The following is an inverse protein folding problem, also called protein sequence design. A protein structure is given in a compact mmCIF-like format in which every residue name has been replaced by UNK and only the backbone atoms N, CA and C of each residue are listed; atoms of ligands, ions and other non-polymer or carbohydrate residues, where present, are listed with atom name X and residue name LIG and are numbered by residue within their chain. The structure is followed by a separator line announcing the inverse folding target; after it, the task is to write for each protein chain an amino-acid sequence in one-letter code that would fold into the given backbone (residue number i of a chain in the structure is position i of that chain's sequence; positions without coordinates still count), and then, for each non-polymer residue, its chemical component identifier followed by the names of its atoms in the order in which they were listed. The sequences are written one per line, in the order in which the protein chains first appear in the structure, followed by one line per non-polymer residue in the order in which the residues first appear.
data_IF_676126763076
#
_entry.id   IF_676126763076
#
_cell.length_a   1.000
_cell.length_b   1.000
_cell.length_c   1.000
_cell.angle_alpha   90.00
_cell.angle_beta   90.00
_cell.angle_gamma   90.00
#
_symmetry.space_group_name_H-M   'P 1'
#
loop_
_entity.id
_entity.type
_entity.pdbx_description
1 polymer ?
#
# COMPACT_ATOMS: atom_id res chain seq x y z
N UNK A 1 -25.99 20.53 20.58
CA UNK A 1 -26.85 19.37 19.23
C UNK A 1 -26.22 18.37 20.30
N UNK A 2 -26.94 17.08 20.20
CA UNK A 2 -26.58 16.00 21.00
C UNK A 2 -26.03 15.26 20.07
N UNK A 3 -24.38 14.77 20.48
CA UNK A 3 -24.03 13.66 19.87
C UNK A 3 -24.13 12.36 19.95
N UNK A 4 -24.87 11.95 20.33
CA UNK A 4 -25.80 10.76 20.46
C UNK A 4 -26.52 9.97 19.14
N UNK A 5 -27.02 11.13 18.14
CA UNK A 5 -27.78 10.61 17.43
C UNK A 5 -26.53 10.25 16.24
N UNK A 6 -25.76 10.74 15.98
CA UNK A 6 -24.45 9.39 15.18
C UNK A 6 -24.44 8.78 15.19
N UNK A 7 -24.34 7.45 16.76
CA UNK A 7 -24.10 6.19 16.13
C UNK A 7 -25.37 5.20 16.51
N UNK A 8 -26.65 5.58 16.52
CA UNK A 8 -27.34 4.52 16.46
C UNK A 8 -27.76 4.33 14.65
N UNK A 9 -27.19 4.86 13.69
CA UNK A 9 -27.64 4.90 12.45
C UNK A 9 -26.86 3.96 11.58
N UNK A 10 -26.07 3.14 12.60
CA UNK A 10 -25.21 2.63 11.62
C UNK A 10 -25.16 0.74 11.66
N UNK A 11 -26.25 0.14 12.46
CA UNK A 11 -26.12 -1.22 12.62
C UNK A 11 -27.51 -1.59 11.98
N UNK A 12 -28.68 -1.32 11.15
CA UNK A 12 -29.49 -1.30 10.42
C UNK A 12 -29.07 -2.36 9.23
N UNK A 13 -29.28 -3.87 9.21
CA UNK A 13 -29.46 -4.66 8.42
C UNK A 13 -30.08 -5.02 7.00
N UNK A 14 -30.32 -4.55 5.73
CA UNK A 14 -31.53 -4.80 5.45
C UNK A 14 -31.45 -6.00 5.18
N UNK A 15 -33.30 -6.39 5.59
CA UNK A 15 -33.93 -7.36 5.21
C UNK A 15 -33.52 -8.26 3.60
N UNK A 16 -33.57 -7.31 2.52
CA UNK A 16 -33.58 -7.94 1.39
C UNK A 16 -31.94 -7.77 0.78
N UNK A 17 -31.33 -8.43 0.37
CA UNK A 17 -29.67 -9.10 0.03
C UNK A 17 -29.31 -7.74 -1.15
N UNK A 18 -30.47 -7.41 -2.02
CA UNK A 18 -29.92 -6.54 -2.65
C UNK A 18 -29.66 -5.32 -2.11
N UNK A 19 -29.83 -4.92 -1.50
CA UNK A 19 -29.80 -3.34 -0.65
C UNK A 19 -28.23 -3.28 -0.53
N UNK A 20 -27.83 -4.27 -0.48
CA UNK A 20 -26.01 -4.52 0.13
C UNK A 20 -25.01 -3.90 -1.39
N UNK A 21 -25.62 -4.60 -2.57
CA UNK A 21 -24.77 -4.22 -3.72
C UNK A 21 -24.50 -2.91 -3.85
N UNK A 22 -24.80 -1.49 -3.37
CA UNK A 22 -24.10 -0.47 -3.28
C UNK A 22 -22.99 -0.21 -2.21
N UNK A 23 -22.70 -0.55 -1.41
CA UNK A 23 -21.87 -0.88 -0.62
C UNK A 23 -21.16 -2.05 -0.78
N UNK A 24 -21.16 -3.07 -1.69
CA UNK A 24 -20.29 -3.97 -2.42
C UNK A 24 -19.27 -3.41 -3.20
N UNK A 25 -20.23 -2.84 -4.74
CA UNK A 25 -19.48 -1.73 -5.14
C UNK A 25 -18.72 -1.00 -4.98
N UNK A 26 -19.32 0.19 -3.89
CA UNK A 26 -18.16 0.95 -3.57
C UNK A 26 -16.85 0.01 -2.75
N UNK A 27 -17.28 -0.69 -2.07
CA UNK A 27 -15.77 -1.45 -1.16
C UNK A 27 -15.08 -2.44 -2.64
N UNK A 28 -15.65 -2.49 -3.28
CA UNK A 28 -14.56 -3.25 -4.56
C UNK A 28 -14.30 -2.30 -5.53
N UNK A 29 -14.91 -0.71 -5.45
CA UNK A 29 -13.97 0.06 -6.52
C UNK A 29 -12.92 0.21 -5.59
N UNK A 30 -12.85 0.86 -4.05
CA UNK A 30 -11.57 0.88 -3.43
C UNK A 30 -11.09 -0.33 -3.62
N UNK A 31 -10.68 -1.54 -3.47
CA UNK A 31 -10.53 -2.40 -3.09
C UNK A 31 -9.48 -2.63 -4.35
N UNK A 32 -10.54 -2.41 -5.61
CA UNK A 32 -9.29 -2.52 -6.78
C UNK A 32 -8.63 -1.54 -7.17
N UNK A 33 -8.55 -0.32 -6.88
CA UNK A 33 -7.90 0.77 -6.41
C UNK A 33 -6.73 0.68 -5.61
N UNK A 34 -6.58 0.16 -3.98
CA UNK A 34 -5.52 -0.26 -3.19
C UNK A 34 -5.12 -1.45 -3.86
N UNK A 35 -5.51 -2.07 -4.72
CA UNK A 35 -3.98 -3.67 -5.18
C UNK A 35 -3.72 -2.90 -6.45
N UNK A 36 -4.36 -2.12 -7.00
CA UNK A 36 -3.46 -1.07 -8.11
C UNK A 36 -2.30 -0.47 -7.16
N UNK A 37 -2.46 0.30 -6.76
CA UNK A 37 -1.62 0.92 -5.97
C UNK A 37 -0.31 0.29 -5.43
N UNK A 38 -0.74 -0.97 -4.90
CA UNK A 38 0.15 -1.89 -4.23
C UNK A 38 0.91 -2.06 -5.09
N UNK A 39 0.22 -2.82 -6.28
CA UNK A 39 1.39 -3.30 -7.28
C UNK A 39 2.14 -2.44 -8.26
N UNK A 40 1.71 -1.36 -8.05
CA UNK A 40 2.77 0.14 -7.93
C UNK A 40 3.69 0.31 -7.84
N UNK A 41 3.54 0.47 -5.88
CA UNK A 41 4.58 0.13 -4.95
C UNK A 41 5.60 -0.72 -5.15
N UNK A 42 5.37 -1.99 -5.26
CA UNK A 42 5.96 -3.43 -5.47
C UNK A 42 7.13 -2.88 -6.51
N UNK A 43 6.56 -2.83 -7.91
CA UNK A 43 7.21 -2.63 -9.01
C UNK A 43 8.47 -1.42 -8.71
N UNK A 44 7.85 -0.21 -8.17
CA UNK A 44 8.76 0.92 -7.83
C UNK A 44 9.60 0.09 -6.61
N UNK A 45 9.70 -0.74 -6.08
CA UNK A 45 10.37 -0.58 -4.47
C UNK A 45 11.31 -1.29 -5.32
N UNK A 46 11.15 -2.56 -6.13
CA UNK A 46 12.30 -3.43 -6.68
C UNK A 46 13.19 -2.83 -7.61
N UNK A 47 12.65 -1.43 -8.11
CA UNK A 47 13.27 -0.80 -8.98
C UNK A 47 14.49 0.05 -8.21
N UNK A 48 13.73 0.40 -6.95
CA UNK A 48 14.67 1.30 -5.90
C UNK A 48 16.08 0.21 -5.74
N UNK A 49 15.22 -1.00 -4.90
CA UNK A 49 16.32 -1.86 -4.58
C UNK A 49 17.29 -2.32 -5.49
N UNK A 50 17.62 -2.53 -6.56
CA UNK A 50 18.33 -2.85 -7.62
C UNK A 50 19.51 -1.61 -7.42
N UNK A 51 19.00 -0.67 -7.75
CA UNK A 51 20.05 0.63 -7.75
C UNK A 51 20.46 1.11 -6.19
N UNK A 52 19.96 0.70 -5.02
CA UNK A 52 20.59 0.75 -4.07
C UNK A 52 21.74 -0.32 -3.93
N UNK A 53 21.67 -1.59 -4.32
CA UNK A 53 22.55 -2.86 -4.37
C UNK A 53 23.77 -2.46 -5.74
N UNK A 54 23.64 -1.81 -6.73
CA UNK A 54 24.67 -1.10 -7.46
C UNK A 54 25.71 -0.44 -7.09
N UNK A 55 24.82 0.61 -6.10
CA UNK A 55 25.37 1.71 -5.00
C UNK A 55 26.52 1.30 -4.15
N UNK A 56 25.80 0.33 -3.58
CA UNK A 56 26.33 -0.46 -2.42
C UNK A 56 27.31 -1.30 -2.80
N UNK A 57 27.69 -2.02 -3.94
CA UNK A 57 28.67 -2.50 -4.21
C UNK A 57 29.57 -1.51 -4.55
N UNK A 58 29.48 -0.51 -5.62
CA UNK A 58 30.75 0.48 -6.06
C UNK A 58 31.26 1.06 -4.63
N UNK A 59 30.53 1.52 -3.90
CA UNK A 59 31.01 2.15 -2.29
C UNK A 59 32.01 0.62 -1.48
N UNK A 60 31.29 -0.52 -2.16
CA UNK A 60 32.08 -1.80 -1.16
C UNK A 60 33.75 -1.70 -1.51
N UNK A 61 33.35 -2.29 -3.57
CA UNK A 61 35.14 -2.06 -4.11
C UNK A 61 35.70 -0.64 -3.84
N UNK A 62 35.29 0.45 -3.83
CA UNK A 62 35.85 1.38 -3.66
C UNK A 62 36.74 1.13 -1.90
N UNK A 63 36.22 1.16 -0.75
CA UNK A 63 36.24 0.50 0.14
C UNK A 63 37.74 -0.11 -0.09
N UNK A 64 36.98 -1.29 -0.47
CA UNK A 64 38.59 -2.65 -0.90
C UNK A 64 39.44 -2.08 -1.04
N UNK A 65 39.58 -1.58 -2.61
CA UNK A 65 40.86 -0.56 -3.29
C UNK A 65 41.37 0.34 -2.37
N UNK A 66 41.02 0.93 -1.40
CA UNK A 66 41.50 2.49 -0.60
C UNK A 66 42.20 1.02 0.76
N UNK A 67 41.72 0.08 1.27
CA UNK A 67 42.51 -0.71 2.18
C UNK A 67 43.53 -1.67 1.61
N UNK A 68 43.81 -1.37 0.52
CA UNK A 68 44.77 -2.65 -0.44
C UNK A 68 45.84 -1.50 -0.55
N UNK A 69 45.58 -0.74 -0.45
CA UNK A 69 46.31 0.66 -0.65
C UNK A 69 47.54 1.35 0.70
N UNK A 70 46.92 0.91 1.81
CA UNK A 70 47.37 1.07 3.66
C UNK A 70 48.11 0.20 3.74
#
# INVERSE_FOLDING_TARGET
MNLSAFYMMFLYFPENKTEYIPAFLEFAFFFVLCVIVFIGFQKISKKQELRTKELEQQILEQRKSQHLQD
#
